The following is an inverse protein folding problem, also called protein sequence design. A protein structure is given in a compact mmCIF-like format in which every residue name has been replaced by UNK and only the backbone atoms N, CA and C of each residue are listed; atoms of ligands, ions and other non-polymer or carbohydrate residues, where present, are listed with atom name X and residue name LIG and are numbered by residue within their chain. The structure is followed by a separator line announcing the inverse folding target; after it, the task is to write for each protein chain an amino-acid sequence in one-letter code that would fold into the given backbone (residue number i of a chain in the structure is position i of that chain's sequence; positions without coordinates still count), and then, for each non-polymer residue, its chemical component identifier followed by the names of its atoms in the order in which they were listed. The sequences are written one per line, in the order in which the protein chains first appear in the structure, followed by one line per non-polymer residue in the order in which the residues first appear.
data_IF_165971328245
#
_entry.id   IF_165971328245
#
_cell.length_a   1.000
_cell.length_b   1.000
_cell.length_c   1.000
_cell.angle_alpha   90.00
_cell.angle_beta   90.00
_cell.angle_gamma   90.00
#
_symmetry.space_group_name_H-M   'P 1'
#
loop_
_entity.id
_entity.type
_entity.pdbx_description
1 polymer ?
#
# COMPACT_ATOMS: atom_id res chain seq x y z
N UNK A 1 -6.67 -6.04 -29.07
CA UNK A 1 -6.55 -4.92 -28.02
C UNK A 1 -4.60 -4.41 -28.08
N UNK A 2 -4.70 -3.50 -28.08
CA UNK A 2 -2.96 -3.06 -27.80
C UNK A 2 -2.57 -3.29 -26.50
N UNK A 3 -2.03 -3.98 -26.19
CA UNK A 3 -1.11 -4.34 -24.96
C UNK A 3 -0.17 -3.26 -24.52
N UNK A 4 -0.89 -2.71 -23.55
CA UNK A 4 -0.11 -1.80 -22.95
C UNK A 4 1.23 -2.13 -22.02
N UNK A 5 2.02 -1.36 -22.70
CA UNK A 5 3.72 -2.07 -22.35
C UNK A 5 4.14 -1.56 -20.67
N UNK A 6 3.83 -1.21 -20.09
CA UNK A 6 3.98 -0.86 -19.08
C UNK A 6 3.39 -1.34 -18.04
N UNK A 7 1.95 -1.47 -18.37
CA UNK A 7 1.24 -3.11 -17.53
C UNK A 7 1.90 -4.54 -17.98
N UNK A 8 2.36 -4.64 -18.80
CA UNK A 8 2.74 -5.78 -19.32
C UNK A 8 4.13 -6.04 -18.40
N UNK A 9 4.93 -5.12 -18.02
CA UNK A 9 5.60 -5.11 -17.41
C UNK A 9 5.96 -5.11 -16.22
N UNK A 10 5.02 -3.97 -15.67
CA UNK A 10 4.90 -4.31 -14.43
C UNK A 10 3.80 -5.00 -13.20
N UNK A 11 2.92 -5.94 -14.54
CA UNK A 11 2.03 -6.71 -13.58
C UNK A 11 2.78 -7.58 -12.91
N UNK A 12 2.77 -8.42 -11.16
CA UNK A 12 3.42 -9.53 -10.96
C UNK A 12 2.69 -10.43 -11.69
N UNK A 13 4.08 -11.88 -11.77
CA UNK A 13 3.90 -12.43 -12.13
C UNK A 13 3.34 -13.16 -10.87
N UNK A 14 2.33 -14.75 -11.99
CA UNK A 14 1.68 -15.59 -10.70
C UNK A 14 1.20 -14.79 -9.31
N UNK A 15 0.29 -14.34 -9.98
CA UNK A 15 -0.79 -13.68 -9.34
C UNK A 15 -1.83 -14.84 -8.90
N UNK A 16 -2.17 -14.53 -7.12
CA UNK A 16 -3.64 -15.21 -7.01
C UNK A 16 -4.53 -14.68 -7.57
N UNK A 17 -6.10 -15.51 -7.05
CA UNK A 17 -7.11 -14.92 -7.11
C UNK A 17 -7.60 -13.36 -6.50
N UNK A 18 -7.00 -13.01 -5.67
CA UNK A 18 -7.49 -11.93 -4.90
C UNK A 18 -6.43 -10.78 -5.21
N UNK A 19 -5.03 -11.16 -5.53
CA UNK A 19 -4.06 -10.32 -6.31
C UNK A 19 -4.50 -10.09 -7.48
N UNK A 20 -5.15 -10.47 -8.14
CA UNK A 20 -5.10 -10.37 -9.42
C UNK A 20 -6.71 -9.22 -9.49
N UNK A 21 -7.70 -10.11 -9.05
CA UNK A 21 -8.90 -9.43 -8.60
C UNK A 21 -8.50 -7.62 -8.51
N UNK A 22 -7.22 -7.45 -7.15
CA UNK A 22 -7.25 -6.26 -7.00
C UNK A 22 -6.28 -5.34 -7.98
N UNK A 23 -5.33 -6.15 -8.76
CA UNK A 23 -4.77 -5.33 -10.37
C UNK A 23 -5.93 -5.01 -11.14
N UNK A 24 -7.08 -5.58 -11.36
CA UNK A 24 -7.79 -5.15 -12.45
C UNK A 24 -8.76 -3.85 -11.73
N UNK A 25 -8.99 -4.31 -10.46
CA UNK A 25 -9.81 -3.04 -9.75
C UNK A 25 -9.06 -1.59 -9.80
N UNK A 26 -7.90 -1.87 -9.46
CA UNK A 26 -7.23 -0.27 -9.88
C UNK A 26 -6.72 0.11 -10.99
N UNK A 27 -7.38 -1.18 -12.46
CA UNK A 27 -7.35 -0.81 -13.49
C UNK A 27 -5.50 -0.86 -14.06
N UNK A 28 -5.22 -2.05 -13.70
CA UNK A 28 -3.70 -2.55 -13.66
C UNK A 28 -3.34 -2.51 -15.02
N UNK A 29 -4.33 -2.95 -15.86
CA UNK A 29 -3.94 -2.88 -17.24
C UNK A 29 -3.88 -2.21 -18.27
N UNK A 30 -4.54 -1.09 -17.56
CA UNK A 30 -4.72 0.21 -18.16
C UNK A 30 -4.02 1.32 -17.83
N UNK A 31 -3.64 1.17 -17.05
CA UNK A 31 -2.55 1.96 -16.15
C UNK A 31 -1.70 2.44 -17.08
N UNK A 32 -0.84 3.97 -16.83
CA UNK A 32 -0.14 4.73 -17.70
C UNK A 32 0.64 5.70 -16.86
N UNK A 33 0.54 5.64 -15.51
CA UNK A 33 1.50 6.09 -14.82
C UNK A 33 2.43 5.05 -13.66
N UNK A 34 3.79 5.37 -14.51
CA UNK A 34 4.31 3.74 -13.69
C UNK A 34 4.37 3.90 -12.33
N UNK A 35 4.04 4.84 -11.63
CA UNK A 35 4.48 5.39 -10.17
C UNK A 35 3.14 4.10 -9.42
N UNK A 36 1.90 4.74 -10.15
CA UNK A 36 0.83 4.28 -9.79
C UNK A 36 1.05 2.60 -9.76
N UNK A 37 1.53 2.07 -11.24
CA UNK A 37 1.45 0.83 -11.68
C UNK A 37 2.25 -0.03 -10.86
N UNK A 38 3.42 0.54 -10.42
CA UNK A 38 4.57 -0.27 -8.63
C UNK A 38 3.29 0.09 -7.88
N UNK A 39 3.02 1.14 -7.49
CA UNK A 39 2.19 0.84 -6.23
C UNK A 39 0.78 -0.34 -6.14
N UNK A 40 -0.06 -0.66 -7.53
CA UNK A 40 -0.79 -1.28 -7.52
C UNK A 40 -0.34 -2.94 -7.71
N UNK A 41 0.91 -2.81 -8.17
CA UNK A 41 1.96 -4.33 -8.54
C UNK A 41 2.05 -4.69 -7.08
N UNK A 42 2.49 -4.05 -6.04
CA UNK A 42 2.52 -4.11 -4.59
C UNK A 42 1.81 -4.74 -3.30
N UNK A 43 0.60 -4.04 -3.85
CA UNK A 43 -1.30 -4.02 -3.48
C UNK A 43 -1.24 -5.14 -4.01
N UNK A 44 -1.07 -5.85 -4.75
CA UNK A 44 -1.72 -7.42 -5.23
C UNK A 44 -0.94 -8.20 -4.88
N UNK A 45 -0.07 -7.92 -4.67
CA UNK A 45 1.11 -9.49 -4.06
C UNK A 45 0.95 -9.19 -2.66
N UNK A 46 0.87 -8.11 -1.73
CA UNK A 46 0.40 -7.96 -0.17
C UNK A 46 -1.23 -8.72 -0.32
N UNK A 47 -2.13 -8.21 -0.91
CA UNK A 47 -3.22 -9.37 -1.13
C UNK A 47 -3.36 -10.59 -1.44
N UNK A 48 -2.58 -11.55 -1.83
CA UNK A 48 -2.20 -12.83 -2.27
C UNK A 48 -1.12 -13.50 -0.86
N UNK A 49 -0.47 -12.35 -0.34
CA UNK A 49 0.38 -13.19 0.69
C UNK A 49 -0.70 -13.01 1.93
N UNK A 50 -1.37 -12.00 1.95
CA UNK A 50 -2.19 -12.13 3.12
C UNK A 50 -2.95 -13.08 3.14
N UNK A 51 -3.80 -13.47 1.84
CA UNK A 51 -4.20 -15.11 1.54
C UNK A 51 -3.72 -16.31 2.18
N UNK A 52 -1.95 -16.03 1.44
CA UNK A 52 -2.01 -17.75 2.00
C UNK A 52 -1.35 -17.24 3.45
N UNK A 53 -0.88 -16.39 4.26
CA UNK A 53 -1.20 -15.86 5.58
C UNK A 53 -2.34 -16.40 6.08
N UNK A 54 -3.36 -16.31 6.20
CA UNK A 54 -5.09 -16.77 6.29
C UNK A 54 -4.80 -18.01 6.37
N UNK A 55 -4.37 -18.75 5.02
CA UNK A 55 -4.79 -20.35 4.51
C UNK A 55 -4.10 -20.90 5.71
N UNK A 56 -2.55 -20.71 6.19
CA UNK A 56 -2.01 -21.15 7.25
C UNK A 56 -2.30 -20.94 8.59
N UNK A 57 -3.38 -19.68 8.77
CA UNK A 57 -3.37 -19.78 10.33
C UNK A 57 -4.56 -21.05 10.52
N UNK A 58 -5.40 -20.90 9.17
CA UNK A 58 -6.85 -21.70 9.26
C UNK A 58 -6.55 -23.53 8.91
N UNK A 59 -4.77 -23.41 8.60
CA UNK A 59 -4.62 -25.07 8.22
C UNK A 59 -5.56 -25.65 7.43
N UNK A 60 -5.74 -24.87 6.58
CA UNK A 60 -6.21 -25.17 4.90
C UNK A 60 -4.35 -25.07 3.89
N UNK A 61 -3.76 -25.08 4.50
CA UNK A 61 -2.84 -24.98 3.92
C UNK A 61 -1.26 -25.94 4.61
N UNK A 62 -0.96 -27.16 4.37
CA UNK A 62 -0.13 -28.23 5.01
C UNK A 62 0.81 -27.79 4.96
N UNK A 63 1.44 -26.64 4.32
CA UNK A 63 2.99 -26.24 4.02
C UNK A 63 3.37 -24.63 3.46
N UNK A 64 4.45 -24.13 4.03
CA UNK A 64 4.37 -22.92 3.41
C UNK A 64 5.97 -23.06 2.59
N UNK A 65 6.31 -23.85 2.64
CA UNK A 65 7.81 -24.41 1.69
C UNK A 65 8.43 -26.48 2.27
N UNK A 66 8.21 -26.67 1.15
CA UNK A 66 9.26 -28.11 1.33
C UNK A 66 10.71 -27.47 1.80
N UNK A 67 11.45 -28.09 2.62
CA UNK A 67 12.69 -28.59 2.63
C UNK A 67 13.20 -29.41 2.49
N UNK A 68 14.00 -29.83 1.52
CA UNK A 68 14.71 -31.37 0.94
C UNK A 68 16.09 -30.74 1.46
N UNK A 69 16.53 -32.04 2.65
CA UNK A 69 17.60 -31.99 3.12
C UNK A 69 18.24 -33.51 2.38
N UNK A 70 19.85 -33.08 2.50
CA UNK A 70 20.79 -34.24 1.84
C UNK A 70 20.71 -35.08 3.53
N UNK A 71 21.04 -36.33 3.04
CA UNK A 71 21.43 -37.08 4.27
C UNK A 71 23.03 -36.28 4.86
N UNK A 72 22.93 -35.83 5.91
CA UNK A 72 23.94 -35.14 6.72
C UNK A 72 23.75 -35.66 7.98
N UNK A 73 24.49 -36.93 8.54
CA UNK A 73 24.57 -37.85 9.51
C UNK A 73 25.31 -36.80 10.52
N UNK A 74 24.03 -36.70 11.60
CA UNK A 74 25.14 -35.40 12.99
C UNK A 74 24.17 -34.18 13.11
N UNK A 75 23.70 -33.77 11.76
CA UNK A 75 23.28 -32.38 11.71
C UNK A 75 21.62 -31.79 12.57
N UNK A 76 22.15 -30.89 13.45
CA UNK A 76 20.44 -30.55 13.95
C UNK A 76 20.09 -29.50 13.11
N UNK A 77 19.21 -30.00 12.21
CA UNK A 77 18.53 -28.38 11.47
C UNK A 77 17.43 -27.52 12.91
N UNK A 78 18.02 -26.33 12.67
CA UNK A 78 16.57 -25.68 13.61
C UNK A 78 16.20 -24.77 12.57
N UNK A 79 14.91 -24.90 12.66
CA UNK A 79 13.98 -23.84 11.08
C UNK A 79 12.98 -23.38 12.45
N UNK A 80 13.44 -22.34 12.83
CA UNK A 80 12.58 -21.00 13.62
C UNK A 80 11.25 -20.63 12.81
N UNK A 81 10.40 -20.87 12.30
CA UNK A 81 9.01 -20.35 12.15
C UNK A 81 9.20 -19.32 13.25
N UNK A 82 9.06 -17.95 12.52
CA UNK A 82 8.55 -16.91 13.34
C UNK A 82 6.84 -16.93 13.57
N UNK A 83 5.88 -16.21 14.84
CA UNK A 83 5.03 -16.52 14.79
C UNK A 83 4.14 -15.68 13.49
N UNK A 84 2.99 -16.92 12.70
CA UNK A 84 2.87 -16.22 11.44
C UNK A 84 1.59 -15.27 11.65
N UNK A 85 1.44 -15.09 12.90
CA UNK A 85 0.01 -14.12 13.40
C UNK A 85 0.42 -12.78 13.84
N UNK A 86 1.74 -12.57 13.84
CA UNK A 86 2.51 -10.82 14.19
C UNK A 86 2.91 -11.14 12.78
N UNK A 87 3.66 -11.46 12.18
CA UNK A 87 3.67 -11.44 10.68
C UNK A 87 2.27 -10.80 9.88
N UNK A 88 1.56 -11.44 9.84
CA UNK A 88 0.00 -11.13 9.50
C UNK A 88 -0.34 -9.70 9.99
N UNK A 89 -0.19 -9.30 11.10
CA UNK A 89 -0.62 -8.48 11.04
C UNK A 89 0.34 -7.01 10.83
N UNK A 90 1.85 -7.27 10.76
CA UNK A 90 2.28 -6.29 10.17
C UNK A 90 2.46 -5.88 8.40
N UNK A 91 2.17 -7.52 7.51
CA UNK A 91 1.45 -7.23 6.52
C UNK A 91 0.18 -6.61 6.16
N UNK A 92 -0.27 -6.53 7.00
CA UNK A 92 -2.19 -6.31 7.16
C UNK A 92 -1.95 -4.18 7.18
N UNK A 93 -0.84 -3.54 7.93
CA UNK A 93 -0.43 -2.48 8.20
C UNK A 93 0.03 -1.99 7.01
N UNK A 94 1.09 -2.58 6.46
CA UNK A 94 1.55 -2.22 5.10
C UNK A 94 0.71 -2.25 3.88
N UNK A 95 -0.27 -3.29 4.06
CA UNK A 95 -1.80 -3.18 3.00
C UNK A 95 -2.09 -2.02 2.58
N UNK A 96 -2.63 -1.41 4.26
CA UNK A 96 -3.71 -0.74 4.48
C UNK A 96 -2.83 0.61 3.85
N UNK A 97 -1.57 1.40 4.18
CA UNK A 97 -0.77 2.03 4.03
C UNK A 97 -0.65 2.22 2.11
N UNK A 98 -0.33 1.12 1.74
CA UNK A 98 -0.14 1.26 0.33
C UNK A 98 -1.63 1.31 0.22
N UNK A 99 -2.80 0.98 -0.23
CA UNK A 99 -4.54 1.65 0.10
C UNK A 99 -4.50 2.58 -0.31
N UNK A 100 -4.05 3.17 1.20
CA UNK A 100 -4.16 4.60 1.04
C UNK A 100 -3.67 5.38 0.27
N UNK A 101 -1.98 5.28 0.16
CA UNK A 101 -1.56 6.02 -1.01
C UNK A 101 -1.91 5.89 -2.39
N UNK A 102 -2.64 4.71 -2.64
CA UNK A 102 -3.80 4.38 -4.05
C UNK A 102 -4.87 5.62 -4.25
N UNK A 103 -5.78 5.48 -3.18
CA UNK A 103 -6.81 5.62 -2.78
C UNK A 103 -6.71 8.09 -2.91
N UNK A 104 -5.43 8.23 -2.42
CA UNK A 104 -5.41 9.40 -2.19
C UNK A 104 -4.50 10.09 -3.53
N UNK A 105 -3.87 9.37 -3.79
CA UNK A 105 -3.90 10.10 -5.16
C UNK A 105 -5.05 9.83 -6.28
N UNK A 106 -6.05 9.19 -6.40
CA UNK A 106 -7.22 9.02 -6.60
C UNK A 106 -7.91 10.22 -6.84
N UNK A 107 -8.20 10.56 -5.15
CA UNK A 107 -9.18 11.60 -5.05
C UNK A 107 -8.59 13.13 -5.26
N UNK A 108 -7.15 13.11 -6.16
CA UNK A 108 -6.40 14.38 -6.52
C UNK A 108 -6.63 14.56 -7.94
N UNK A 109 -6.79 13.59 -8.20
CA UNK A 109 -7.19 13.24 -10.28
C UNK A 109 -8.87 13.77 -10.00
N UNK A 110 -9.36 13.10 -9.28
CA UNK A 110 -11.14 13.58 -9.12
C UNK A 110 -11.75 15.02 -8.99
N UNK A 111 -10.54 15.53 -7.71
CA UNK A 111 -10.32 16.68 -7.40
C UNK A 111 -9.91 17.92 -8.20
N UNK A 112 -9.44 17.39 -9.07
CA UNK A 112 -8.69 18.49 -10.37
C UNK A 112 -9.67 18.67 -11.38
N UNK A 113 -10.79 17.42 -11.67
CA UNK A 113 -11.67 17.46 -12.47
C UNK A 113 -12.75 18.29 -12.16
N UNK A 114 -13.37 18.10 -10.53
CA UNK A 114 -14.02 19.04 -9.70
C UNK A 114 -13.90 20.24 -9.81
N UNK A 115 -12.75 20.87 -9.89
CA UNK A 115 -12.04 22.52 -9.73
C UNK A 115 -12.57 23.13 -10.85
N UNK A 116 -12.83 22.72 -12.17
CA UNK A 116 -12.73 23.47 -13.21
C UNK A 116 -14.07 23.88 -13.42
N UNK A 117 -15.31 23.92 -12.67
CA UNK A 117 -16.16 23.96 -12.91
C UNK A 117 -17.15 24.86 -11.66
N UNK A 118 -16.46 25.05 -10.96
CA UNK A 118 -16.66 25.85 -9.66
C UNK A 118 -16.27 27.27 -10.49
N UNK A 119 -16.72 28.16 -10.87
CA UNK A 119 -17.10 29.46 -11.63
C UNK A 119 -17.18 30.20 -10.15
N UNK A 120 -16.84 31.09 -10.18
CA UNK A 120 -17.25 32.67 -9.82
C UNK A 120 -18.16 32.96 -8.76
N UNK A 121 -18.18 32.39 -8.05
CA UNK A 121 -18.63 33.30 -6.31
C UNK A 121 -17.25 33.56 -5.40
N UNK A 122 -17.34 34.94 -4.90
CA UNK A 122 -16.73 35.10 -3.84
C UNK A 122 -17.00 34.46 -2.17
N UNK A 123 -15.63 34.33 -1.92
CA UNK A 123 -16.23 33.29 -0.03
C UNK A 123 -14.64 33.16 0.20
N UNK A 124 -14.36 34.67 0.92
CA UNK A 124 -12.80 34.26 1.33
C UNK A 124 -12.85 33.54 2.70
N UNK A 125 -12.08 32.04 2.43
CA UNK A 125 -11.83 30.76 3.19
C UNK A 125 -10.16 31.25 3.19
N UNK A 126 -9.32 31.59 4.36
CA UNK A 126 -8.20 31.76 4.94
C UNK A 126 -7.83 30.24 4.64
N UNK A 127 -6.64 30.61 3.34
CA UNK A 127 -5.76 29.36 3.61
C UNK A 127 -4.67 29.51 4.73
N UNK A 128 -5.09 28.38 5.34
CA UNK A 128 -3.78 28.51 6.73
C UNK A 128 -2.46 27.69 6.20
N UNK A 129 -1.94 28.85 5.17
CA UNK A 129 -0.62 28.59 4.74
C UNK A 129 0.00 28.95 5.79
N UNK A 130 1.75 28.31 5.71
CA UNK A 130 2.80 28.72 6.76
C UNK A 130 2.90 29.81 7.29
N UNK A 131 2.17 31.15 7.32
CA UNK A 131 2.07 32.01 8.22
C UNK A 131 0.85 31.89 9.69
N UNK A 132 0.23 30.36 9.80
CA UNK A 132 -0.33 29.78 10.93
C UNK A 132 0.73 29.13 11.31
N UNK A 133 1.78 28.56 11.36
CA UNK A 133 2.66 28.09 11.96
C UNK A 133 3.47 28.99 12.44
N UNK A 134 4.24 30.17 11.39
CA UNK A 134 4.83 30.90 12.32
C UNK A 134 3.84 31.84 13.40
N UNK A 135 2.59 31.80 13.38
CA UNK A 135 2.03 32.71 14.28
C UNK A 135 1.79 31.37 15.84
N UNK A 136 1.59 30.33 15.46
CA UNK A 136 1.89 29.25 16.49
C UNK A 136 3.44 28.95 17.09
N UNK A 137 4.27 29.73 16.57
CA UNK A 137 5.49 29.15 17.10
C UNK A 137 5.74 30.63 18.32
N UNK A 138 5.14 31.92 17.43
CA UNK A 138 5.61 33.30 18.21
C UNK A 138 4.87 32.76 19.48
N UNK A 139 3.65 32.51 19.45
CA UNK A 139 2.34 32.33 20.46
C UNK A 139 3.84 31.55 21.76
N UNK A 140 3.94 30.24 21.67
CA UNK A 140 5.00 29.51 21.94
C UNK A 140 6.25 30.01 22.90
N UNK A 141 6.93 31.17 22.20
CA UNK A 141 7.91 31.72 22.47
C UNK A 141 7.59 33.14 23.45
N UNK A 142 6.37 33.66 22.90
CA UNK A 142 5.71 34.36 24.15
C UNK A 142 5.39 33.77 25.22
N UNK A 143 4.31 32.29 25.55
CA UNK A 143 4.15 32.02 26.59
C UNK A 143 5.48 31.32 27.53
N UNK A 144 6.32 31.13 26.97
CA UNK A 144 7.86 30.88 27.71
C UNK A 144 8.60 32.12 28.07
N UNK A 145 8.24 33.33 27.88
CA UNK A 145 9.55 34.21 28.60
C UNK A 145 8.52 34.80 29.74
N UNK A 146 7.30 34.69 29.91
CA UNK A 146 6.76 34.42 31.69
C UNK A 146 6.44 33.82 32.70
N UNK A 147 7.70 32.56 32.61
CA UNK A 147 8.25 31.81 33.77
C UNK A 147 9.83 32.53 34.14
#
# INVERSE_FOLDING_TARGET
MTSNPLADALKPVGLGDRGEALWTAFGGDTITDAARAVLVAEAARLADTLEMMDGLIRAESEAWATVELPEIDGAELKLTINPIVAERRQTVTVFRLTLAQLTNVAAIDGAAANNSYRGADGGDRPQGGVDEIKQRRDRRLADTADL
#
